data_IF_917208188763
#
_entry.id   IF_917208188763
#
_cell.length_a   1.000
_cell.length_b   1.000
_cell.length_c   1.000
_cell.angle_alpha   90.00
_cell.angle_beta   90.00
_cell.angle_gamma   90.00
#
_symmetry.space_group_name_H-M   'P 1'
#
loop_
_entity.id
_entity.type
_entity.pdbx_description
1 polymer ?
#
# COMPACT_ATOMS: atom_id res chain seq x y z
N UNK A 1 6.54 18.60 -5.22
CA UNK A 1 6.87 17.62 -4.32
C UNK A 1 8.20 18.56 -4.13
N UNK A 2 8.75 18.55 -2.98
CA UNK A 2 10.15 19.07 -2.44
C UNK A 2 10.90 17.66 -2.82
N UNK A 3 12.16 18.25 -2.76
CA UNK A 3 13.17 17.29 -3.35
C UNK A 3 13.95 17.39 -1.56
N UNK A 4 14.32 15.77 -1.32
CA UNK A 4 14.76 15.73 0.27
C UNK A 4 15.78 14.83 -0.31
N UNK A 5 17.08 15.74 0.14
CA UNK A 5 18.59 14.71 0.68
C UNK A 5 18.90 14.15 1.65
N UNK A 6 19.29 12.72 1.15
CA UNK A 6 19.60 12.15 2.30
C UNK A 6 21.10 12.08 2.63
N UNK A 7 21.24 12.44 4.19
CA UNK A 7 22.00 12.90 4.55
C UNK A 7 22.34 12.02 5.84
N UNK A 8 23.84 10.97 6.11
CA UNK A 8 24.52 10.89 7.54
C UNK A 8 24.61 11.44 8.74
N UNK A 9 24.13 11.93 9.85
CA UNK A 9 24.25 12.79 10.67
C UNK A 9 25.60 12.30 11.24
N UNK A 10 26.26 12.60 11.86
CA UNK A 10 27.40 11.84 12.50
C UNK A 10 26.90 12.42 14.43
N UNK A 11 26.43 12.90 14.45
CA UNK A 11 25.97 13.41 15.86
C UNK A 11 24.31 13.29 16.16
N UNK A 12 23.31 12.91 15.11
CA UNK A 12 21.78 13.17 15.46
C UNK A 12 21.27 12.05 14.75
N UNK A 13 20.66 11.49 15.30
CA UNK A 13 19.59 10.47 14.31
C UNK A 13 17.76 11.13 14.53
N UNK A 14 17.49 11.70 13.39
CA UNK A 14 16.65 12.52 13.42
C UNK A 14 15.11 11.69 12.37
N UNK A 15 14.27 11.07 13.34
CA UNK A 15 12.91 10.42 12.62
C UNK A 15 13.36 9.56 12.11
N UNK A 16 12.95 7.89 12.74
CA UNK A 16 12.80 6.81 11.75
C UNK A 16 11.72 6.77 10.46
N UNK A 17 11.25 7.91 10.44
CA UNK A 17 10.08 8.08 9.33
C UNK A 17 10.65 8.48 8.03
N UNK A 18 11.57 8.42 7.51
CA UNK A 18 13.00 8.85 6.68
C UNK A 18 12.07 8.21 5.64
N UNK A 19 11.99 6.76 5.23
CA UNK A 19 11.23 6.14 4.45
C UNK A 19 10.34 6.88 3.85
N UNK A 20 9.24 8.10 3.95
CA UNK A 20 8.26 7.96 3.74
C UNK A 20 8.77 8.27 2.73
N UNK A 21 9.33 9.52 2.34
CA UNK A 21 10.04 10.40 1.56
C UNK A 21 10.81 9.69 -0.12
N UNK A 22 11.03 8.27 0.60
CA UNK A 22 11.30 7.56 -0.57
C UNK A 22 9.67 6.56 -1.14
N UNK A 23 9.15 6.80 -0.20
CA UNK A 23 7.70 6.34 -0.46
C UNK A 23 6.75 7.18 -0.98
N UNK A 24 6.79 8.14 -0.98
CA UNK A 24 6.11 9.56 -2.00
C UNK A 24 7.10 9.60 -2.84
N UNK A 25 8.39 9.32 -3.08
CA UNK A 25 8.99 9.63 -4.19
C UNK A 25 8.57 8.36 -5.08
N UNK A 26 8.61 7.18 -5.04
CA UNK A 26 8.06 6.11 -5.54
C UNK A 26 6.41 6.38 -6.12
N UNK A 27 5.54 6.47 -4.98
CA UNK A 27 3.92 7.28 -6.23
C UNK A 27 4.07 8.24 -6.73
N UNK A 28 4.88 9.31 -6.43
CA UNK A 28 4.78 10.75 -7.38
C UNK A 28 5.36 10.41 -8.74
N UNK A 29 6.14 9.78 -8.52
CA UNK A 29 7.28 9.86 -10.16
C UNK A 29 7.18 8.51 -10.82
N UNK A 30 6.82 7.12 -10.13
CA UNK A 30 6.58 5.91 -10.89
C UNK A 30 5.29 5.49 -11.38
N UNK A 31 4.42 6.49 -10.96
CA UNK A 31 3.13 5.77 -10.98
C UNK A 31 2.24 7.25 -11.26
N UNK A 32 1.25 6.31 -12.47
CA UNK A 32 0.36 7.19 -12.83
C UNK A 32 -0.86 7.55 -11.75
N UNK A 33 -0.82 6.84 -10.69
CA UNK A 33 -1.94 7.28 -9.64
C UNK A 33 -2.46 8.33 -9.35
N UNK A 34 -1.86 9.39 -9.50
CA UNK A 34 -2.22 10.97 -9.59
C UNK A 34 -3.14 11.42 -10.65
N UNK A 35 -3.05 10.86 -12.03
CA UNK A 35 -3.85 10.87 -12.70
C UNK A 35 -5.03 10.13 -12.91
N UNK A 36 -4.78 8.92 -13.16
CA UNK A 36 -5.90 7.91 -12.78
C UNK A 36 -6.58 7.76 -11.88
N UNK A 37 -6.38 8.12 -10.25
CA UNK A 37 -7.08 8.56 -9.52
C UNK A 37 -8.78 10.08 -9.68
N UNK A 38 -7.89 10.45 -11.05
CA UNK A 38 -9.54 11.38 -11.21
C UNK A 38 -10.58 10.90 -11.32
N UNK A 39 -10.64 9.27 -12.26
CA UNK A 39 -11.34 8.76 -12.71
C UNK A 39 -12.46 8.80 -12.31
N UNK A 40 -11.97 8.16 -10.88
CA UNK A 40 -13.18 7.74 -9.74
C UNK A 40 -13.86 9.12 -9.32
N UNK A 41 -15.08 9.41 -9.65
CA UNK A 41 -15.90 10.44 -9.47
C UNK A 41 -15.90 10.69 -7.83
N UNK A 42 -15.68 11.78 -7.62
CA UNK A 42 -15.65 12.29 -6.03
C UNK A 42 -16.70 13.71 -5.99
N UNK A 43 -17.31 13.13 -5.01
CA UNK A 43 -18.63 13.72 -4.55
C UNK A 43 -18.53 15.48 -4.30
N UNK A 44 -17.31 15.70 -3.47
CA UNK A 44 -17.09 17.06 -3.30
C UNK A 44 -16.03 16.62 -2.36
N UNK A 45 -15.29 17.60 -1.88
CA UNK A 45 -13.68 17.76 -0.91
C UNK A 45 -12.92 17.32 -1.50
N UNK A 46 -11.74 16.53 -0.89
CA UNK A 46 -10.31 15.65 -0.49
C UNK A 46 -10.39 14.91 -2.01
N UNK A 47 -9.45 15.87 -3.21
CA UNK A 47 -9.44 14.56 -3.82
C UNK A 47 -8.82 13.10 -3.66
N UNK A 48 -9.08 12.07 -4.00
CA UNK A 48 -8.66 10.37 -4.03
C UNK A 48 -7.49 10.24 -4.13
N UNK A 49 -6.52 11.19 -4.73
CA UNK A 49 -4.84 10.70 -4.75
C UNK A 49 -4.40 11.23 -3.04
N UNK A 50 -4.86 12.49 -2.18
CA UNK A 50 -4.74 12.92 -0.96
C UNK A 50 -5.19 11.60 -0.13
N UNK A 51 -6.58 10.75 -0.29
CA UNK A 51 -7.11 10.13 0.94
C UNK A 51 -5.76 8.82 0.44
N UNK A 52 -5.96 8.21 -0.61
CA UNK A 52 -4.43 7.44 -1.16
C UNK A 52 -2.86 7.42 -0.68
N UNK A 53 -2.27 8.56 -0.46
CA UNK A 53 -0.73 9.31 -0.41
C UNK A 53 -1.68 8.71 1.19
N UNK A 54 -2.49 9.73 2.17
CA UNK A 54 -2.35 9.68 3.61
C UNK A 54 -2.43 8.26 3.90
N UNK A 55 -3.09 7.42 3.29
CA UNK A 55 -3.37 5.80 4.02
C UNK A 55 -2.40 5.05 3.77
N UNK A 56 -1.57 5.20 2.64
CA UNK A 56 -0.68 4.72 2.19
C UNK A 56 0.53 5.12 3.04
N UNK A 57 0.55 6.40 3.46
CA UNK A 57 1.91 6.59 4.33
C UNK A 57 1.33 5.93 5.91
N UNK A 58 0.09 6.04 6.38
CA UNK A 58 -0.15 5.58 7.46
C UNK A 58 0.40 3.57 7.70
N UNK A 59 0.11 3.12 6.63
CA UNK A 59 0.51 1.29 6.22
C UNK A 59 2.31 1.52 6.36
N UNK A 60 2.66 2.18 5.64
CA UNK A 60 3.67 2.68 5.69
C UNK A 60 4.69 2.64 6.91
N UNK A 61 4.04 3.24 7.98
CA UNK A 61 4.16 2.88 9.54
C UNK A 61 3.57 1.99 10.38
N UNK A 62 3.07 1.07 9.85
CA UNK A 62 2.45 0.07 10.69
C UNK A 62 1.15 0.22 11.13
N UNK A 63 0.33 1.45 10.48
CA UNK A 63 -0.80 2.07 11.33
C UNK A 63 -1.98 1.75 10.67
N UNK A 64 -2.72 0.87 10.51
CA UNK A 64 -3.85 0.71 9.78
C UNK A 64 -5.30 0.87 10.12
N UNK A 65 -5.51 1.15 11.38
CA UNK A 65 -6.32 2.42 11.78
C UNK A 65 -7.03 3.96 11.06
N UNK A 66 -7.58 3.84 10.68
CA UNK A 66 -8.09 5.40 10.32
C UNK A 66 -7.98 6.25 10.98
N UNK A 67 -8.19 6.64 12.71
CA UNK A 67 -7.61 7.30 13.72
C UNK A 67 -6.51 7.92 13.33
N UNK A 68 -5.10 6.80 13.48
CA UNK A 68 -3.70 7.31 13.00
C UNK A 68 -3.55 7.93 12.14
N UNK A 69 -4.50 8.95 11.31
CA UNK A 69 -4.89 9.73 10.46
C UNK A 69 -5.11 11.16 11.00
N UNK A 70 -4.75 11.65 12.77
CA UNK A 70 -5.67 12.72 13.31
C UNK A 70 -4.06 13.06 13.62
N UNK A 71 -3.31 12.38 14.00
CA UNK A 71 -1.96 12.83 14.59
C UNK A 71 -1.12 13.35 13.66
N UNK A 72 -1.09 12.66 12.57
CA UNK A 72 -0.56 13.21 10.93
C UNK A 72 -0.79 14.64 9.89
N UNK A 73 -2.46 14.60 10.65
CA UNK A 73 -3.05 15.64 9.60
C UNK A 73 -2.17 16.96 9.52
N UNK A 74 -1.72 17.32 10.67
CA UNK A 74 -0.68 18.54 10.52
C UNK A 74 0.61 18.48 10.48
N UNK A 75 1.13 17.17 10.19
CA UNK A 75 2.52 16.90 10.43
C UNK A 75 3.03 17.10 8.61
N UNK A 76 3.74 18.72 9.25
CA UNK A 76 4.63 19.04 7.97
C UNK A 76 5.36 18.17 7.47
N UNK A 77 6.11 16.96 8.11
CA UNK A 77 7.20 16.39 7.11
C UNK A 77 6.31 14.86 6.63
N UNK A 78 5.19 14.37 7.14
CA UNK A 78 4.54 13.20 6.61
C UNK A 78 3.55 14.32 5.17
N UNK A 79 3.33 15.42 5.52
CA UNK A 79 2.81 15.56 3.73
C UNK A 79 3.76 16.24 3.04
N UNK A 80 4.85 16.26 3.55
CA UNK A 80 5.41 17.05 2.54
C UNK A 80 6.06 15.70 1.90
N UNK A 81 6.53 14.99 2.65
CA UNK A 81 7.08 13.39 2.12
C UNK A 81 6.06 12.90 1.25
N UNK A 82 5.38 12.91 1.54
CA UNK A 82 4.03 11.90 0.66
C UNK A 82 3.26 12.78 -0.40
N UNK A 83 3.73 13.89 -0.56
CA UNK A 83 3.24 15.43 -1.48
C UNK A 83 1.97 15.15 -1.04
N UNK A 84 1.04 15.52 0.14
CA UNK A 84 -0.48 16.10 0.69
C UNK A 84 -0.49 17.46 0.80
N UNK A 85 -1.23 17.41 -0.09
CA UNK A 85 -1.93 19.21 0.43
C UNK A 85 -2.89 19.11 1.07
N UNK A 86 -4.12 18.59 0.72
CA UNK A 86 -5.24 18.50 2.10
C UNK A 86 -5.42 17.02 2.32
N UNK A 87 -5.07 17.22 3.99
CA UNK A 87 -4.92 15.86 4.47
C UNK A 87 -6.48 15.82 5.60
N UNK A 88 -7.25 14.37 4.74
CA UNK A 88 -8.32 14.19 5.44
C UNK A 88 -8.12 13.92 6.86
N UNK A 89 -9.33 13.88 7.63
CA UNK A 89 -9.91 13.37 8.89
C UNK A 89 -9.69 12.02 8.95
N UNK A 90 -9.70 11.16 9.78
CA UNK A 90 -10.31 9.44 10.11
C UNK A 90 -11.36 9.49 9.74
N UNK A 91 -12.28 9.97 9.96
CA UNK A 91 -14.14 9.85 9.58
C UNK A 91 -13.91 9.89 8.02
N UNK A 92 -12.98 11.05 7.43
CA UNK A 92 -13.01 11.41 6.18
C UNK A 92 -12.53 10.07 5.24
N UNK A 93 -11.67 9.78 5.81
CA UNK A 93 -10.96 8.27 5.43
C UNK A 93 -11.44 7.23 5.05
N UNK A 94 -12.46 7.11 6.77
CA UNK A 94 -13.11 5.54 6.86
C UNK A 94 -14.53 6.16 5.48
N UNK A 95 -15.39 7.08 5.94
CA UNK A 95 -16.36 7.14 4.90
C UNK A 95 -15.69 7.21 3.30
N UNK A 96 -14.84 7.49 3.09
CA UNK A 96 -14.64 7.66 1.31
C UNK A 96 -14.31 6.15 0.52
N UNK A 97 -13.61 5.41 1.67
CA UNK A 97 -13.07 4.07 1.33
C UNK A 97 -14.34 3.38 1.27
N UNK A 98 -15.57 3.60 2.52
CA UNK A 98 -16.50 2.64 2.12
C UNK A 98 -17.32 3.34 1.15
N UNK A 99 -17.16 4.07 0.39
CA UNK A 99 -18.09 4.58 -0.54
C UNK A 99 -17.08 3.95 -2.04
N UNK A 100 -16.16 4.67 -2.16
CA UNK A 100 -15.07 4.37 -3.00
C UNK A 100 -13.94 3.10 -3.59
N UNK A 101 -14.10 2.21 -2.42
CA UNK A 101 -12.68 1.90 -2.26
C UNK A 101 -12.56 0.45 -3.63
N UNK A 102 -14.06 0.01 -3.84
CA UNK A 102 -14.35 -0.89 -4.87
C UNK A 102 -13.94 -0.50 -6.28
N UNK A 103 -13.70 0.92 -6.89
CA UNK A 103 -13.44 1.36 -7.83
C UNK A 103 -12.18 2.09 -7.34
N UNK A 104 -11.34 2.49 -6.45
CA UNK A 104 -9.88 2.87 -6.36
C UNK A 104 -8.75 1.66 -6.53
N UNK A 105 -9.39 0.23 -5.53
CA UNK A 105 -8.62 -0.78 -5.76
C UNK A 105 -7.84 -1.41 -7.40
N UNK A 106 -8.53 -1.64 -8.26
CA UNK A 106 -7.95 -1.82 -9.67
C UNK A 106 -7.26 -0.57 -10.34
N UNK A 107 -7.16 0.42 -9.25
CA UNK A 107 -5.86 1.35 -9.72
C UNK A 107 -4.90 1.24 -9.19
N UNK A 108 -4.74 0.95 -8.38
CA UNK A 108 -3.89 0.78 -7.19
C UNK A 108 -3.11 -0.68 -7.84
N UNK A 109 -3.52 -1.67 -7.89
CA UNK A 109 -3.39 -3.18 -8.85
C UNK A 109 -2.16 -2.60 -10.02
N UNK A 110 -3.05 -1.86 -11.02
CA UNK A 110 -2.52 -1.04 -12.08
C UNK A 110 -1.23 -0.23 -11.55
N UNK A 111 -1.24 0.37 -10.72
CA UNK A 111 -0.03 1.09 -10.34
C UNK A 111 1.28 0.90 -9.36
N UNK A 112 0.62 -0.50 -9.04
CA UNK A 112 1.72 -1.30 -8.42
C UNK A 112 2.90 -1.81 -10.15
N UNK A 113 1.77 -2.36 -10.32
CA UNK A 113 2.67 -3.23 -11.55
C UNK A 113 3.23 -1.82 -12.53
N UNK A 114 2.76 -0.83 -12.63
CA UNK A 114 3.51 0.45 -13.75
C UNK A 114 4.30 0.36 -12.55
N UNK A 115 4.71 0.81 -11.13
CA UNK A 115 5.49 0.99 -10.42
C UNK A 115 7.12 0.00 -10.60
N UNK A 116 6.67 -1.74 -10.25
CA UNK A 116 7.53 -2.09 -10.71
C UNK A 116 8.25 -2.03 -12.01
N UNK A 117 7.53 -1.91 -13.12
CA UNK A 117 8.29 -1.56 -14.31
C UNK A 117 8.99 -0.42 -14.89
N UNK A 118 8.17 0.65 -13.90
CA UNK A 118 8.95 2.02 -14.03
C UNK A 118 10.33 2.13 -13.16
N UNK A 119 10.34 1.27 -12.04
CA UNK A 119 12.04 1.08 -11.31
C UNK A 119 12.52 0.05 -12.05
N UNK A 120 12.08 -0.73 -13.05
CA UNK A 120 13.06 -1.88 -13.46
C UNK A 120 13.27 -2.86 -12.89
N UNK A 121 12.43 -3.41 -11.69
CA UNK A 121 12.44 -4.24 -10.60
C UNK A 121 13.04 -5.77 -11.21
N UNK A 122 13.93 -5.89 -11.32
CA UNK A 122 14.62 -7.47 -11.28
C UNK A 122 13.77 -8.64 -10.93
N UNK A 123 13.08 -9.41 -11.87
CA UNK A 123 12.39 -10.86 -12.25
C UNK A 123 13.51 -11.58 -12.03
N UNK A 124 14.07 -12.13 -11.24
CA UNK A 124 15.21 -13.17 -11.39
C UNK A 124 14.82 -14.68 -10.56
N UNK A 125 15.47 -15.59 -11.34
CA UNK A 125 15.37 -16.90 -11.14
C UNK A 125 16.16 -17.25 -9.73
N UNK A 126 15.61 -18.23 -8.86
CA UNK A 126 16.56 -18.48 -7.86
C UNK A 126 17.70 -19.67 -8.78
N UNK A 127 18.55 -19.99 -8.12
CA UNK A 127 19.28 -21.05 -8.69
C UNK A 127 18.78 -22.19 -9.40
N UNK A 128 17.75 -22.70 -8.51
CA UNK A 128 16.70 -23.91 -9.70
C UNK A 128 15.94 -23.57 -10.82
N UNK A 129 16.64 -22.21 -11.24
CA UNK A 129 15.41 -21.88 -12.70
C UNK A 129 14.05 -21.31 -11.90
N UNK A 130 13.61 -21.42 -11.17
CA UNK A 130 12.51 -20.64 -10.94
C UNK A 130 12.15 -19.94 -10.00
N UNK A 131 11.10 -18.38 -10.59
CA UNK A 131 11.46 -17.31 -9.88
C UNK A 131 10.72 -17.57 -8.31
N UNK A 132 10.54 -17.24 -7.62
CA UNK A 132 10.17 -17.13 -5.94
C UNK A 132 8.77 -16.43 -6.30
N UNK A 133 7.54 -17.15 -5.84
CA UNK A 133 6.47 -16.12 -6.11
C UNK A 133 6.06 -16.33 -4.44
N UNK A 134 6.10 -14.75 -4.29
CA UNK A 134 5.48 -15.18 -2.42
C UNK A 134 3.89 -15.14 -2.75
N UNK A 135 3.57 -16.58 -1.91
CA UNK A 135 2.07 -16.53 -1.63
C UNK A 135 1.94 -16.46 -0.25
N UNK A 136 0.81 -15.83 0.08
CA UNK A 136 -0.02 -15.70 1.25
C UNK A 136 0.17 -16.82 1.20
N UNK A 137 0.54 -18.33 2.60
CA UNK A 137 0.76 -19.33 2.93
C UNK A 137 -0.46 -18.98 4.42
N UNK A 138 -0.85 -18.20 4.92
CA UNK A 138 -1.83 -18.11 5.84
C UNK A 138 -3.22 -19.11 5.24
N UNK A 139 -3.90 -20.34 5.47
CA UNK A 139 -4.72 -21.24 5.46
C UNK A 139 -5.92 -20.36 5.86
N UNK A 140 -6.37 -19.40 5.17
CA UNK A 140 -8.02 -19.21 5.73
C UNK A 140 -8.98 -20.19 5.37
N UNK A 141 -9.86 -20.33 6.16
CA UNK A 141 -10.96 -21.03 5.89
C UNK A 141 -11.97 -20.70 4.94
N UNK A 142 -11.92 -21.41 4.11
CA UNK A 142 -12.31 -21.34 2.68
C UNK A 142 -13.84 -22.10 2.27
N UNK A 143 -13.96 -22.98 3.16
CA UNK A 143 -15.07 -23.89 3.46
C UNK A 143 -16.38 -22.89 3.24
N UNK A 144 -16.44 -22.06 2.62
CA UNK A 144 -17.76 -21.58 2.28
C UNK A 144 -17.70 -20.26 0.88
N UNK A 145 -16.45 -20.74 0.46
CA UNK A 145 -16.22 -20.17 -0.97
C UNK A 145 -16.06 -20.65 -2.20
N UNK A 146 -16.62 -20.54 -3.12
CA UNK A 146 -16.52 -21.62 -4.17
C UNK A 146 -15.16 -21.29 -5.22
N UNK A 147 -14.28 -20.92 -4.17
CA UNK A 147 -13.13 -20.76 -5.20
C UNK A 147 -12.67 -22.33 -5.36
N UNK A 148 -12.43 -22.47 -7.02
CA UNK A 148 -11.44 -23.42 -7.77
C UNK A 148 -10.13 -23.66 -6.88
N UNK A 149 -9.62 -25.15 -7.27
CA UNK A 149 -8.21 -25.12 -6.60
C UNK A 149 -8.14 -24.75 -5.04
N UNK A 150 -8.85 -24.85 -4.15
CA UNK A 150 -8.50 -24.54 -3.06
C UNK A 150 -9.15 -26.27 -1.97
N UNK A 151 -8.43 -26.95 -1.91
CA UNK A 151 -9.06 -28.24 -1.03
C UNK A 151 -8.71 -27.89 0.35
N UNK A 152 -9.54 -28.38 1.29
CA UNK A 152 -9.75 -28.14 2.88
C UNK A 152 -8.61 -28.47 3.24
N UNK A 153 -7.96 -26.98 3.74
CA UNK A 153 -6.70 -27.31 4.96
C UNK A 153 -7.21 -27.29 6.11
N UNK A 154 -8.05 -27.18 6.87
CA UNK A 154 -8.67 -26.06 8.18
C UNK A 154 -9.73 -27.62 8.67
N UNK A 155 -9.44 -28.67 9.09
CA UNK A 155 -9.99 -29.75 9.99
C UNK A 155 -9.39 -30.14 11.16
N UNK A 156 -9.38 -29.77 12.36
CA UNK A 156 -8.64 -30.46 13.13
C UNK A 156 -8.38 -31.67 13.33
N UNK A 157 -7.80 -32.31 13.28
CA UNK A 157 -7.11 -33.88 13.08
C UNK A 157 -6.97 -34.62 11.90
N UNK A 158 -6.46 -33.69 10.31
CA UNK A 158 -5.97 -34.43 9.50
C UNK A 158 -4.29 -34.68 9.73
N UNK A 159 -4.08 -36.18 9.73
CA UNK A 159 -3.03 -36.67 9.90
C UNK A 159 -2.38 -36.56 7.97
N UNK A 160 -1.26 -35.71 7.93
CA UNK A 160 -0.70 -35.78 6.51
C UNK A 160 -0.64 -37.89 6.28
N UNK A 161 -0.94 -37.93 5.00
CA UNK A 161 -0.63 -39.08 3.97
C UNK A 161 -0.12 -38.76 3.19
N UNK A 162 2.03 -39.18 3.50
CA UNK A 162 2.59 -38.74 2.52
C UNK A 162 1.81 -40.10 1.06
N UNK A 163 1.39 -39.19 -0.25
CA UNK A 163 1.57 -40.05 -1.11
C UNK A 163 2.50 -40.34 -2.20
N UNK A 164 2.73 -41.86 -2.58
CA UNK A 164 3.19 -42.54 -3.34
C UNK A 164 3.65 -42.18 -4.21
#
# INVERSE_FOLDING_TARGET
MRTFTLQQSRTEVYTPNGGLALVGHCLNRHTSLTKTARTVVKRHGIPNIELIRTYLGLITLGKSDFQAAEPVRTDPFFKSALGIKQSPSSARLRQRFDEDAKALMPLLDEASVEFLRSVGAPVSPLPMGHVALDMDVFPMDNSQTHKEGVSYMNRPGYRGGYLD
#
